data_IF_262291218552
#
_entry.id   IF_262291218552
#
_cell.length_a   1.000
_cell.length_b   1.000
_cell.length_c   1.000
_cell.angle_alpha   90.00
_cell.angle_beta   90.00
_cell.angle_gamma   90.00
#
_symmetry.space_group_name_H-M   'P 1'
#
loop_
_entity.id
_entity.type
_entity.pdbx_description
1 polymer ?
#
# COMPACT_ATOMS: atom_id res chain seq x y z
N UNK A 1 14.75 0.61 16.65
CA UNK A 1 14.59 -0.73 16.61
C UNK A 1 13.76 -0.13 18.18
N UNK A 2 12.80 -1.22 18.18
CA UNK A 2 11.67 -1.37 18.96
C UNK A 2 12.04 -2.87 19.99
N UNK A 3 12.37 -2.26 21.32
CA UNK A 3 12.68 -3.67 22.12
C UNK A 3 11.20 -4.25 21.96
N UNK A 4 11.59 -6.06 21.60
CA UNK A 4 10.33 -7.28 21.50
C UNK A 4 9.64 -6.94 22.93
N UNK A 5 10.70 -6.32 23.82
CA UNK A 5 10.10 -6.82 25.18
C UNK A 5 8.72 -6.64 25.34
N UNK A 6 8.96 -5.05 24.68
CA UNK A 6 7.41 -4.16 25.13
C UNK A 6 6.46 -4.67 24.15
N UNK A 7 6.37 -5.59 22.96
CA UNK A 7 5.33 -6.26 22.34
C UNK A 7 4.87 -7.63 23.45
N UNK A 8 6.09 -8.34 23.83
CA UNK A 8 5.63 -9.51 24.70
C UNK A 8 4.54 -9.39 26.08
N UNK A 9 5.07 -8.18 26.07
CA UNK A 9 4.49 -7.40 27.57
C UNK A 9 2.54 -7.09 27.09
N UNK A 10 2.84 -5.98 26.22
CA UNK A 10 1.66 -5.43 25.62
C UNK A 10 0.68 -6.84 25.32
N UNK A 11 1.10 -7.81 24.16
CA UNK A 11 0.05 -9.05 23.97
C UNK A 11 0.17 -10.30 25.11
N UNK A 12 0.65 -10.17 25.71
CA UNK A 12 0.37 -11.25 27.03
C UNK A 12 -0.90 -9.96 27.93
N UNK A 13 -0.32 -8.94 27.91
CA UNK A 13 -1.95 -8.31 29.02
C UNK A 13 -3.10 -8.31 27.82
N UNK A 14 -3.23 -8.37 26.82
CA UNK A 14 -4.14 -7.87 25.84
C UNK A 14 -5.50 -9.64 25.56
N UNK A 15 -3.97 -10.42 25.73
CA UNK A 15 -4.39 -11.82 25.60
C UNK A 15 -4.90 -12.25 23.92
N UNK A 16 -5.00 -11.56 22.77
CA UNK A 16 -5.94 -11.92 21.88
C UNK A 16 -5.50 -13.00 21.30
N UNK A 17 -6.97 -13.66 20.88
CA UNK A 17 -6.75 -15.01 20.62
C UNK A 17 -6.10 -15.00 18.92
N UNK A 18 -6.51 -13.85 18.22
CA UNK A 18 -5.75 -13.54 16.56
C UNK A 18 -6.01 -12.09 16.64
N UNK A 19 -4.82 -11.93 15.73
CA UNK A 19 -4.75 -10.72 15.12
C UNK A 19 -4.73 -10.56 13.57
N UNK A 20 -5.37 -9.70 13.47
CA UNK A 20 -5.87 -9.12 12.01
C UNK A 20 -5.20 -8.19 11.44
N UNK A 21 -4.09 -8.03 10.84
CA UNK A 21 -3.12 -6.97 9.91
C UNK A 21 -3.79 -6.86 8.88
N UNK A 22 -4.33 -5.08 8.55
CA UNK A 22 -4.19 -4.45 7.55
C UNK A 22 -3.72 -3.90 7.01
N UNK A 23 -2.36 -3.32 7.83
CA UNK A 23 -1.09 -2.41 6.90
C UNK A 23 0.28 -2.67 7.80
N UNK A 24 0.99 -3.14 7.04
CA UNK A 24 2.65 -3.27 7.70
C UNK A 24 3.15 -1.91 8.08
N UNK A 25 2.48 -0.72 7.72
CA UNK A 25 2.80 0.66 7.58
C UNK A 25 2.76 1.54 9.36
N UNK A 26 4.33 1.12 9.82
CA UNK A 26 4.25 1.92 10.98
C UNK A 26 4.52 0.55 11.84
N UNK A 27 4.35 -0.22 11.56
CA UNK A 27 4.44 -2.28 11.95
C UNK A 27 6.21 -2.65 12.20
N UNK A 28 6.36 -2.92 13.41
CA UNK A 28 7.80 -3.29 13.60
C UNK A 28 7.79 -5.13 13.13
N UNK A 29 8.71 -5.49 12.68
CA UNK A 29 9.27 -6.86 12.77
C UNK A 29 9.41 -7.33 14.25
N UNK A 30 9.40 -6.98 15.16
CA UNK A 30 9.61 -7.49 16.23
C UNK A 30 7.91 -7.99 16.97
N UNK A 31 6.91 -6.77 16.54
CA UNK A 31 5.57 -7.43 16.86
C UNK A 31 5.31 -9.03 16.79
N UNK A 32 5.40 -9.20 15.00
CA UNK A 32 5.41 -10.42 14.45
C UNK A 32 6.22 -11.45 14.87
N UNK A 33 7.62 -11.07 15.31
CA UNK A 33 8.08 -12.15 16.30
C UNK A 33 7.81 -12.11 17.74
N UNK A 34 6.89 -11.06 18.74
CA UNK A 34 6.41 -11.27 19.28
C UNK A 34 4.91 -12.14 19.33
N UNK A 35 4.29 -12.47 18.13
CA UNK A 35 2.84 -12.55 18.38
C UNK A 35 3.44 -13.86 17.95
N UNK A 36 4.38 -14.33 16.65
CA UNK A 36 4.42 -15.83 16.87
C UNK A 36 5.29 -16.86 18.04
N UNK A 37 6.00 -16.21 18.74
CA UNK A 37 6.27 -16.86 20.19
C UNK A 37 5.04 -16.94 21.35
N UNK A 38 4.13 -15.98 21.55
CA UNK A 38 3.31 -16.12 22.40
C UNK A 38 2.29 -17.01 21.59
N UNK A 39 2.20 -17.37 20.34
CA UNK A 39 1.02 -18.76 19.30
C UNK A 39 0.25 -17.68 19.23
N UNK A 40 0.17 -16.22 19.42
CA UNK A 40 -0.87 -16.23 18.96
C UNK A 40 -0.82 -15.91 17.15
N UNK A 41 -2.34 -16.33 16.37
CA UNK A 41 -2.45 -16.57 15.29
C UNK A 41 -2.41 -15.12 14.51
N UNK A 42 -1.88 -14.58 13.03
CA UNK A 42 -1.79 -13.62 12.40
C UNK A 42 -2.30 -13.91 10.61
N UNK A 43 -3.55 -12.55 11.28
CA UNK A 43 -4.33 -12.76 9.72
C UNK A 43 -3.47 -11.79 8.62
N UNK A 44 -3.54 -11.55 7.60
CA UNK A 44 -2.76 -9.95 6.98
C UNK A 44 -3.64 -9.69 6.05
N UNK A 45 -4.62 -9.18 5.21
CA UNK A 45 -5.69 -8.68 4.34
C UNK A 45 -4.66 -7.77 3.36
N UNK A 46 -4.59 -8.23 2.27
CA UNK A 46 -3.64 -7.16 1.34
C UNK A 46 -4.28 -6.18 0.77
N UNK A 47 -4.24 -5.03 0.96
CA UNK A 47 -5.26 -3.67 0.67
C UNK A 47 -4.61 -2.87 -0.23
N UNK A 48 -3.31 -3.10 -0.56
CA UNK A 48 -2.25 -2.50 -1.32
C UNK A 48 -1.22 -3.24 -1.73
N UNK A 49 -0.04 -2.32 -2.13
CA UNK A 49 1.55 -3.23 -2.10
C UNK A 49 2.23 -2.70 -1.21
N UNK A 50 2.01 -2.19 -0.69
CA UNK A 50 2.90 -1.73 0.87
C UNK A 50 3.85 -2.64 1.57
N UNK A 51 5.45 -2.59 1.17
CA UNK A 51 6.08 -3.49 1.73
C UNK A 51 6.30 -4.02 0.63
N UNK A 52 6.20 -4.35 -0.78
CA UNK A 52 6.49 -4.48 -2.22
C UNK A 52 7.05 -3.16 -2.72
N UNK A 53 6.22 -2.59 -2.50
CA UNK A 53 6.31 -0.99 -3.32
C UNK A 53 6.43 0.06 -2.26
N UNK A 54 7.49 1.22 -2.40
CA UNK A 54 7.57 2.68 -1.31
C UNK A 54 5.71 3.11 -1.85
N UNK A 55 6.05 3.13 -3.32
CA UNK A 55 4.61 3.82 -3.64
C UNK A 55 3.26 3.20 -3.12
N UNK A 56 3.05 2.25 -3.03
CA UNK A 56 1.85 1.25 -2.03
C UNK A 56 1.28 0.80 -4.11
N UNK A 57 1.38 1.48 -5.17
CA UNK A 57 0.54 0.75 -6.58
C UNK A 57 1.25 0.35 -7.70
N UNK A 58 2.59 -0.37 -7.14
CA UNK A 58 3.38 -0.81 -8.17
C UNK A 58 3.36 -0.54 -9.60
N UNK A 59 3.13 1.14 -10.12
CA UNK A 59 2.83 2.32 -11.03
C UNK A 59 4.07 3.03 -10.97
N UNK A 60 4.48 2.78 -12.38
CA UNK A 60 5.70 3.57 -12.49
C UNK A 60 5.72 4.17 -13.94
N UNK A 61 5.27 5.57 -14.53
CA UNK A 61 5.75 5.93 -16.06
C UNK A 61 4.66 5.57 -16.59
N UNK A 62 3.25 5.57 -16.29
CA UNK A 62 2.39 5.54 -17.00
C UNK A 62 1.52 4.27 -17.61
N UNK A 63 2.32 2.92 -16.39
CA UNK A 63 2.28 1.61 -16.71
C UNK A 63 2.33 0.62 -14.89
N UNK A 64 1.78 -0.81 -15.31
CA UNK A 64 2.56 -1.43 -13.91
C UNK A 64 3.61 -1.77 -13.74
N UNK A 65 4.65 -1.51 -12.48
CA UNK A 65 5.91 -1.69 -12.49
C UNK A 65 6.10 -3.36 -12.29
N UNK A 66 7.07 -3.64 -13.33
CA UNK A 66 7.30 -4.89 -13.58
C UNK A 66 8.55 -5.13 -13.04
N UNK A 67 9.31 -4.70 -12.52
CA UNK A 67 10.77 -4.88 -11.58
C UNK A 67 10.52 -5.41 -10.30
N UNK A 68 10.66 -6.60 -10.47
CA UNK A 68 10.28 -7.56 -9.25
C UNK A 68 11.51 -7.85 -8.79
N UNK A 69 12.74 -7.31 -9.79
CA UNK A 69 13.70 -7.71 -8.51
C UNK A 69 15.28 -6.75 -7.89
N UNK A 70 14.86 -6.01 -8.43
CA UNK A 70 16.02 -4.98 -8.60
C UNK A 70 15.29 -3.22 -7.91
N UNK A 71 15.42 -2.29 -6.84
CA UNK A 71 15.15 -1.47 -6.94
C UNK A 71 15.64 0.00 -7.86
N UNK A 72 16.21 -0.02 -8.75
CA UNK A 72 17.05 0.36 -9.70
C UNK A 72 16.01 1.75 -9.91
N UNK A 73 14.94 1.78 -10.19
CA UNK A 73 14.16 2.37 -10.93
C UNK A 73 13.11 3.19 -9.39
N UNK A 74 13.26 2.29 -8.37
CA UNK A 74 12.78 2.72 -6.83
C UNK A 74 12.71 4.22 -6.79
N UNK A 75 14.18 4.27 -6.52
CA UNK A 75 14.90 5.90 -6.47
C UNK A 75 14.54 7.24 -7.41
N UNK A 76 14.41 6.68 -8.41
CA UNK A 76 13.65 7.43 -9.55
C UNK A 76 11.92 7.57 -9.20
N UNK A 77 11.37 6.84 -8.59
CA UNK A 77 9.92 6.86 -8.84
C UNK A 77 9.60 7.04 -7.54
N UNK A 78 10.55 7.39 -6.35
CA UNK A 78 10.25 7.95 -5.01
C UNK A 78 10.89 9.26 -4.81
N UNK A 79 11.42 10.52 -6.09
CA UNK A 79 12.30 11.36 -5.83
C UNK A 79 10.80 12.21 -5.62
N UNK A 80 10.04 12.06 -5.66
CA UNK A 80 8.50 13.42 -5.11
C UNK A 80 8.64 12.89 -3.82
N UNK A 81 8.76 11.94 -2.74
CA UNK A 81 8.49 11.08 -1.93
C UNK A 81 8.86 12.26 -0.52
N UNK A 82 8.15 12.54 0.58
CA UNK A 82 7.96 12.98 1.72
C UNK A 82 9.35 12.83 2.55
N UNK A 83 10.22 13.95 2.39
CA UNK A 83 11.55 13.95 3.55
C UNK A 83 11.20 13.20 4.90
N UNK A 84 11.90 12.76 5.09
CA UNK A 84 12.15 12.50 6.88
C UNK A 84 11.61 13.53 7.65
N UNK A 85 12.26 14.28 7.48
CA UNK A 85 11.61 15.63 8.77
C UNK A 85 10.21 16.35 8.32
N UNK A 86 9.88 16.51 6.98
CA UNK A 86 8.32 16.48 7.11
C UNK A 86 7.10 14.78 7.44
N UNK A 87 8.04 13.88 7.22
CA UNK A 87 7.49 12.79 8.26
C UNK A 87 7.49 13.05 9.42
N UNK A 88 8.66 13.03 10.24
CA UNK A 88 8.10 13.76 11.38
C UNK A 88 7.06 15.27 12.11
N UNK A 89 7.00 15.77 11.03
CA UNK A 89 6.77 16.93 11.49
C UNK A 89 4.86 16.28 11.30
N UNK A 90 4.93 15.79 10.25
CA UNK A 90 3.63 15.32 10.38
C UNK A 90 2.95 14.30 11.03
N UNK A 91 3.41 13.19 11.63
CA UNK A 91 3.25 12.47 13.15
C UNK A 91 3.56 12.78 14.37
N UNK A 92 3.92 14.46 14.36
CA UNK A 92 3.63 15.30 16.01
C UNK A 92 2.89 15.47 16.39
N UNK A 93 2.19 15.21 17.77
CA UNK A 93 1.39 15.40 18.61
C UNK A 93 0.68 17.14 18.39
N UNK A 94 1.39 17.76 17.66
CA UNK A 94 1.16 18.83 17.86
C UNK A 94 0.52 19.54 16.52
N UNK A 95 1.15 18.52 15.48
CA UNK A 95 0.40 18.23 14.10
C UNK A 95 -0.78 17.91 13.86
N UNK A 96 -0.87 16.63 14.83
CA UNK A 96 -2.18 15.47 15.41
C UNK A 96 -3.66 16.63 15.82
N UNK A 97 -2.84 17.96 16.65
CA UNK A 97 -3.95 18.99 17.09
C UNK A 97 -4.45 19.68 15.76
N UNK A 98 -3.42 20.16 15.33
CA UNK A 98 -4.22 21.38 14.00
C UNK A 98 -4.27 20.74 13.18
N UNK A 99 -3.91 19.41 12.90
CA UNK A 99 -4.54 19.01 11.14
C UNK A 99 -6.28 19.49 10.81
N UNK A 100 -6.86 19.42 11.70
CA UNK A 100 -8.18 19.94 11.80
C UNK A 100 -8.45 21.01 11.69
N UNK A 101 -7.83 22.13 11.94
CA UNK A 101 -7.93 23.80 11.38
C UNK A 101 -8.27 24.09 10.13
N UNK A 102 -8.76 25.02 9.96
CA UNK A 102 -9.16 25.58 8.36
C UNK A 102 -7.85 25.99 7.52
N UNK A 103 -6.52 26.51 8.35
CA UNK A 103 -5.51 26.75 7.98
C UNK A 103 -4.66 25.84 7.47
N UNK A 104 -4.72 24.66 8.34
CA UNK A 104 -3.82 23.59 7.67
C UNK A 104 -4.73 22.23 6.72
N UNK A 105 -6.16 22.92 6.81
CA UNK A 105 -6.96 22.12 6.02
C UNK A 105 -6.87 22.69 4.08
N UNK A 106 -6.72 24.26 3.95
CA UNK A 106 -6.49 25.07 2.92
C UNK A 106 -4.88 24.55 2.61
N UNK A 107 -4.10 24.31 3.65
CA UNK A 107 -2.49 24.36 2.95
C UNK A 107 -2.56 22.48 2.17
N UNK A 108 -3.27 21.95 3.12
CA UNK A 108 -3.08 20.48 2.40
C UNK A 108 -4.12 20.70 1.19
N UNK A 109 -5.19 20.99 1.06
CA UNK A 109 -5.54 21.27 -0.65
C UNK A 109 -4.75 21.65 -1.80
N UNK A 110 -4.29 22.93 -1.40
CA UNK A 110 -3.25 23.21 -2.39
C UNK A 110 -2.12 22.43 -2.51
N UNK A 111 -1.42 22.39 -1.69
CA UNK A 111 -0.24 21.09 -1.81
C UNK A 111 -0.83 19.95 -1.87
N UNK A 112 -2.22 19.14 -1.86
CA UNK A 112 -2.51 18.04 -3.14
C UNK A 112 -2.36 18.19 -4.29
N UNK A 113 -3.11 19.60 -4.86
CA UNK A 113 -3.17 19.56 -5.52
C UNK A 113 -2.15 19.86 -6.50
N UNK A 114 -1.40 20.83 -6.42
CA UNK A 114 0.47 20.85 -6.80
C UNK A 114 1.11 19.29 -6.76
N UNK A 115 0.91 18.53 -5.71
CA UNK A 115 1.57 17.22 -5.70
C UNK A 115 0.74 16.12 -6.83
N UNK A 116 -0.62 16.49 -7.23
CA UNK A 116 -0.54 15.60 -8.12
C UNK A 116 -0.56 16.37 -9.81
N UNK A 117 -0.42 17.59 -9.96
CA UNK A 117 0.04 18.23 -11.35
C UNK A 117 1.83 17.61 -11.23
N UNK A 118 2.19 17.66 -10.35
CA UNK A 118 3.75 17.57 -10.96
C UNK A 118 3.79 16.21 -11.34
N UNK A 119 2.82 15.19 -10.37
CA UNK A 119 3.14 13.53 -10.91
C UNK A 119 2.99 13.52 -12.62
N UNK A 120 2.30 14.39 -13.45
CA UNK A 120 1.94 14.25 -14.63
C UNK A 120 2.89 14.83 -15.66
N UNK A 121 3.33 15.65 -15.22
CA UNK A 121 4.65 16.24 -15.87
C UNK A 121 5.82 16.36 -15.17
N UNK A 122 6.32 14.86 -14.58
CA UNK A 122 7.74 14.23 -14.40
C UNK A 122 8.30 13.14 -15.62
N UNK A 123 7.83 13.77 -17.15
CA UNK A 123 8.61 13.22 -18.15
C UNK A 123 9.74 13.59 -18.35
N UNK A 124 10.85 12.99 -18.04
CA UNK A 124 12.34 13.43 -18.45
C UNK A 124 13.25 14.77 -17.91
N UNK A 125 13.94 15.19 -16.60
CA UNK A 125 14.51 15.53 -16.65
C UNK A 125 15.49 14.89 -15.17
N UNK A 126 16.94 14.57 -15.71
CA UNK A 126 17.79 14.57 -14.83
C UNK A 126 17.61 12.62 -14.29
N UNK A 127 18.33 12.31 -15.41
CA UNK A 127 18.85 10.56 -15.07
C UNK A 127 20.63 10.41 -15.18
N UNK A 128 20.85 11.50 -13.93
CA UNK A 128 22.63 11.19 -14.01
C UNK A 128 22.84 11.33 -12.52
N UNK A 129 23.52 9.92 -12.21
CA UNK A 129 23.88 10.15 -10.36
C UNK A 129 22.70 9.38 -9.69
N UNK A 130 22.31 8.26 -10.02
CA UNK A 130 21.25 7.43 -8.95
C UNK A 130 22.66 6.53 -8.46
N UNK A 131 22.37 7.14 -7.12
CA UNK A 131 23.64 6.46 -6.27
C UNK A 131 23.30 5.11 -5.96
N UNK A 132 23.95 4.14 -6.33
CA UNK A 132 23.74 2.20 -5.84
C UNK A 132 24.25 2.06 -4.17
N UNK A 133 24.16 2.94 -3.59
CA UNK A 133 23.44 2.87 -2.21
C UNK A 133 22.26 3.05 -2.21
N UNK A 134 21.39 4.28 -2.78
CA UNK A 134 20.18 4.53 -2.72
C UNK A 134 19.57 3.18 -2.89
N UNK A 135 19.73 2.51 -4.19
CA UNK A 135 19.20 1.55 -4.93
C UNK A 135 18.89 0.14 -3.93
N UNK A 136 20.00 -0.17 -3.17
CA UNK A 136 20.13 -1.12 -2.38
C UNK A 136 19.54 -0.94 -0.88
N UNK A 137 19.39 0.26 -0.36
CA UNK A 137 18.48 0.97 0.87
C UNK A 137 16.61 0.73 0.54
N UNK A 138 16.44 0.38 -1.31
CA UNK A 138 15.24 0.01 -1.41
C UNK A 138 14.80 -1.34 -1.32
N UNK A 139 15.94 -2.08 -1.79
CA UNK A 139 16.08 -3.81 -2.05
C UNK A 139 15.78 -4.28 -0.58
N UNK A 140 16.82 -3.52 0.16
CA UNK A 140 16.63 -3.86 2.17
C UNK A 140 15.86 -3.95 2.22
N UNK A 141 14.81 -2.44 1.95
CA UNK A 141 13.51 -2.10 2.39
C UNK A 141 12.36 -3.25 2.53
N UNK A 142 12.31 -3.69 0.94
CA UNK A 142 11.41 -4.60 0.51
C UNK A 142 11.87 -6.05 1.19
N UNK A 143 13.10 -6.28 1.13
CA UNK A 143 13.22 -7.75 1.82
C UNK A 143 12.66 -7.67 3.34
N UNK A 144 13.02 -6.24 4.33
CA UNK A 144 12.46 -6.85 5.47
C UNK A 144 10.78 -6.55 5.82
N UNK A 145 10.28 -6.00 4.71
CA UNK A 145 8.67 -6.60 4.59
C UNK A 145 8.33 -7.62 4.17
N UNK A 146 9.52 -8.27 3.18
CA UNK A 146 8.80 -9.60 2.46
C UNK A 146 9.09 -10.62 3.96
N UNK A 147 10.33 -10.38 4.44
CA UNK A 147 10.44 -11.21 5.86
C UNK A 147 9.55 -10.92 6.81
N UNK A 148 8.19 -9.90 7.02
CA UNK A 148 7.61 -9.81 7.78
C UNK A 148 6.41 -11.00 7.57
N UNK A 149 6.05 -10.46 6.24
CA UNK A 149 4.99 -11.43 5.84
C UNK A 149 5.21 -12.78 5.35
N UNK A 150 6.43 -13.29 5.39
CA UNK A 150 6.70 -14.95 5.61
C UNK A 150 6.54 -15.22 7.03
N UNK A 151 6.46 -14.76 8.46
CA UNK A 151 6.31 -14.79 9.17
C UNK A 151 5.02 -14.91 9.53
N UNK A 152 3.80 -14.25 8.72
CA UNK A 152 2.31 -14.51 9.07
C UNK A 152 1.65 -15.36 8.63
N UNK A 153 1.01 -16.12 9.22
CA UNK A 153 0.07 -17.08 9.57
C UNK A 153 -0.56 -17.75 8.42
N UNK A 154 -1.73 -16.46 7.87
CA UNK A 154 -2.40 -16.38 6.90
C UNK A 154 -2.36 -15.43 6.50
N UNK A 155 -2.32 -15.45 4.92
CA UNK A 155 -2.45 -13.87 3.90
C UNK A 155 -3.90 -14.50 3.28
N UNK A 156 -4.79 -13.44 3.55
CA UNK A 156 -6.22 -12.82 2.80
C UNK A 156 -5.71 -12.06 1.37
N UNK A 157 -5.94 -12.74 0.28
CA UNK A 157 -5.91 -11.79 -0.73
C UNK A 157 -7.22 -11.47 -1.15
N UNK A 158 -7.71 -10.04 -1.65
CA UNK A 158 -8.52 -9.51 -2.02
C UNK A 158 -9.12 -9.97 -3.33
N UNK A 159 -8.34 -10.22 -4.13
CA UNK A 159 -8.27 -10.83 -5.38
C UNK A 159 -7.42 -11.64 -5.92
N UNK A 160 -7.28 -12.46 -7.11
CA UNK A 160 -6.21 -13.38 -8.01
C UNK A 160 -5.44 -12.60 -8.22
N UNK A 161 -5.37 -11.06 -8.68
CA UNK A 161 -4.68 -10.38 -9.35
C UNK A 161 -3.62 -9.84 -8.30
N UNK A 162 -4.09 -9.85 -7.12
CA UNK A 162 -3.10 -9.55 -6.24
C UNK A 162 -2.63 -10.47 -5.55
N UNK A 163 -2.94 -11.78 -5.58
CA UNK A 163 -2.45 -12.41 -5.28
C UNK A 163 -1.08 -13.36 -6.45
N UNK A 164 -1.49 -13.04 -7.51
CA UNK A 164 -0.48 -13.36 -8.07
C UNK A 164 0.49 -12.29 -8.74
N UNK A 165 0.43 -10.76 -8.26
CA UNK A 165 1.53 -10.12 -7.74
C UNK A 165 2.22 -10.64 -6.69
N UNK A 166 1.86 -10.58 -5.58
CA UNK A 166 2.49 -11.21 -4.22
C UNK A 166 3.39 -12.52 -4.58
N UNK A 167 2.43 -13.60 -5.01
CA UNK A 167 3.48 -14.47 -5.80
C UNK A 167 4.83 -14.06 -6.39
N UNK A 168 4.88 -13.20 -6.99
CA UNK A 168 6.13 -12.86 -7.46
C UNK A 168 7.34 -12.81 -6.34
N UNK A 169 7.00 -12.04 -5.46
CA UNK A 169 8.10 -11.91 -4.27
C UNK A 169 8.15 -12.95 -3.08
N UNK A 170 6.97 -13.31 -3.04
CA UNK A 170 7.44 -14.57 -2.20
C UNK A 170 6.08 -15.42 -1.99
N UNK A 171 6.18 -16.91 -1.56
CA UNK A 171 5.17 -17.49 -1.49
C UNK A 171 4.63 -17.32 0.38
N UNK A 172 3.50 -17.46 0.13
CA UNK A 172 2.99 -17.53 1.96
C UNK A 172 2.66 -19.00 2.44
N UNK A 173 2.55 -19.13 3.52
CA UNK A 173 2.81 -20.27 4.25
C UNK A 173 1.25 -20.92 3.87
N UNK A 174 0.08 -20.17 4.15
CA UNK A 174 -1.64 -20.69 3.67
C UNK A 174 -1.95 -18.99 3.17
N UNK A 175 -2.79 -19.00 2.41
CA UNK A 175 -3.39 -17.91 1.52
C UNK A 175 -5.13 -18.54 0.85
N UNK A 176 -5.79 -17.62 0.90
CA UNK A 176 -7.05 -17.27 0.24
C UNK A 176 -7.15 -16.05 -0.58
N UNK A 177 -8.01 -16.30 -1.71
CA UNK A 177 -8.36 -15.40 -2.33
C UNK A 177 -9.63 -15.03 -1.84
N UNK A 178 -10.11 -14.18 -1.00
CA UNK A 178 -11.43 -13.79 -0.86
C UNK A 178 -12.57 -12.72 -0.95
N UNK A 179 -13.11 -12.31 -1.77
CA UNK A 179 -13.23 -10.91 -2.42
C UNK A 179 -13.76 -9.82 -1.25
N UNK A 180 -13.48 -8.98 -0.80
CA UNK A 180 -13.88 -7.89 0.59
C UNK A 180 -15.43 -7.70 -0.40
N UNK A 181 -16.06 -8.17 0.75
CA UNK A 181 -17.50 -7.52 0.61
C UNK A 181 -17.99 -6.35 2.25
N UNK A 182 -19.25 -6.40 1.98
CA UNK A 182 -19.65 -5.78 3.35
C UNK A 182 -21.18 -6.15 3.34
N UNK A 183 -21.84 -6.18 4.84
CA UNK A 183 -23.01 -6.80 5.21
C UNK A 183 -23.92 -5.73 4.55
N UNK A 184 -23.64 -4.34 3.83
CA UNK A 184 -25.08 -4.23 3.83
C UNK A 184 -25.20 -3.42 2.50
N UNK A 185 -24.30 -5.02 1.28
CA UNK A 185 -24.26 -5.13 0.28
C UNK A 185 -25.54 -5.81 -0.18
N UNK A 186 -26.12 -5.76 -0.73
CA UNK A 186 -27.35 -6.44 -1.15
C UNK A 186 -27.22 -6.86 -2.61
N UNK A 187 -27.55 -7.92 -3.03
CA UNK A 187 -27.44 -8.38 -4.72
C UNK A 187 -29.10 -7.93 -5.04
N UNK A 188 -28.40 -6.68 -5.92
CA UNK A 188 -30.05 -6.45 -6.52
C UNK A 188 -29.66 -6.15 -8.09
N UNK A 189 -28.78 -7.66 -8.72
CA UNK A 189 -28.89 -7.74 -9.87
C UNK A 189 -30.44 -8.11 -10.38
N UNK A 190 -30.49 -7.55 -11.31
CA UNK A 190 -31.47 -7.81 -12.13
C UNK A 190 -31.19 -8.23 -13.74
N UNK A 191 -32.24 -9.24 -14.33
CA UNK A 191 -31.61 -9.09 -15.84
C UNK A 191 -32.11 -7.65 -16.61
N UNK A 192 -30.94 -7.56 -17.33
CA UNK A 192 -31.26 -6.13 -18.62
C UNK A 192 -31.76 -7.16 -19.68
N UNK A 193 -32.71 -6.36 -20.01
CA UNK A 193 -32.75 -6.44 -21.78
C UNK A 193 -31.88 -5.51 -22.32
N UNK A 194 -31.37 -5.46 -22.92
CA UNK A 194 -30.40 -4.62 -23.70
C UNK A 194 -30.92 -4.80 -25.17
N UNK A 195 -31.96 -3.60 -24.98
CA UNK A 195 -32.73 -3.28 -26.70
C UNK A 195 -31.87 -1.74 -26.46
N UNK A 196 -31.03 -1.37 -26.85
CA UNK A 196 -30.48 -0.04 -27.03
C UNK A 196 -29.48 -0.31 -27.53
N UNK A 197 -29.24 0.80 -28.61
CA UNK A 197 -27.80 0.99 -30.01
C UNK A 197 -26.97 1.91 -28.63
N UNK A 198 -26.98 1.81 -27.43
CA UNK A 198 -26.07 3.17 -26.50
C UNK A 198 -26.02 1.80 -25.55
N UNK A 199 -24.60 1.46 -25.33
CA UNK A 199 -23.86 1.10 -24.21
C UNK A 199 -23.61 2.35 -22.86
N UNK A 200 -24.23 2.35 -21.41
CA UNK A 200 -23.72 3.09 -20.87
C UNK A 200 -23.03 2.14 -19.58
N UNK A 201 -22.27 2.96 -19.34
CA UNK A 201 -20.72 2.35 -18.34
C UNK A 201 -20.80 3.42 -17.38
N UNK A 202 -20.25 2.60 -16.35
CA UNK A 202 -20.51 3.51 -15.09
C UNK A 202 -19.40 3.43 -14.88
N UNK A 203 -18.05 4.40 -14.87
CA UNK A 203 -16.76 4.02 -13.36
C UNK A 203 -17.07 4.62 -12.26
N UNK A 204 -16.32 3.44 -11.30
CA UNK A 204 -16.21 3.70 -10.16
C UNK A 204 -15.02 4.34 -9.54
N UNK A 205 -14.88 5.48 -9.31
CA UNK A 205 -13.44 5.88 -8.82
C UNK A 205 -12.43 6.73 -9.18
N UNK A 206 -12.01 7.17 -8.53
CA UNK A 206 -11.05 8.52 -8.91
C UNK A 206 -10.68 8.35 -10.36
N UNK A 207 -10.40 9.61 -11.21
CA UNK A 207 -9.93 9.43 -12.35
C UNK A 207 -8.57 9.51 -12.18
N UNK A 208 -7.84 8.04 -12.06
CA UNK A 208 -6.22 8.28 -12.07
C UNK A 208 -5.55 7.39 -12.93
N UNK A 209 -4.47 7.94 -13.78
CA UNK A 209 -4.20 6.76 -14.44
C UNK A 209 -3.77 5.38 -13.89
N UNK A 210 -3.33 5.20 -12.53
CA UNK A 210 -3.14 3.43 -12.27
C UNK A 210 -4.28 3.16 -11.28
N UNK A 211 -5.42 3.69 -11.80
CA UNK A 211 -6.61 3.20 -11.72
C UNK A 211 -7.30 2.65 -12.72
N UNK A 212 -6.50 2.56 -13.99
CA UNK A 212 -7.37 2.51 -15.08
C UNK A 212 -8.03 3.53 -16.22
N UNK A 213 -8.45 4.75 -15.67
CA UNK A 213 -9.85 5.69 -16.26
C UNK A 213 -9.51 5.66 -17.27
N UNK A 214 -8.12 5.96 -17.99
CA UNK A 214 -7.49 6.39 -19.19
C UNK A 214 -7.96 5.17 -20.13
N UNK A 215 -7.74 4.61 -19.59
CA UNK A 215 -7.46 3.05 -20.52
C UNK A 215 -9.07 2.43 -20.66
N UNK A 216 -10.21 3.15 -19.85
CA UNK A 216 -11.53 3.26 -20.07
C UNK A 216 -11.77 4.07 -20.95
N UNK A 217 -11.12 5.05 -20.75
CA UNK A 217 -11.92 6.37 -22.06
C UNK A 217 -11.32 6.03 -23.42
N UNK A 218 -10.04 5.33 -23.61
CA UNK A 218 -9.14 5.22 -24.33
C UNK A 218 -9.35 3.67 -25.42
N UNK A 219 -10.98 3.58 -25.32
CA UNK A 219 -11.55 2.15 -26.01
C UNK A 219 -12.29 2.54 -26.52
#
# INVERSE_FOLDING_TARGET
KTDEAVYLEFLQDYAPDAIHIHTLMGLHKEFIHATNELGIRTVFTTHDYFGLCPKVTLFHNGKPCDNDHNCMDCVKCNQSALSLKKIVVLQSPVYRKLKNTRVVKLLRSRHRKNFFEETETETAASAENTNVAQNQNYEKLREYYVSMLKMIDFIHFNSSVTEMVYNRYFHPKNSAVISITHRDIKDHRKRKNFDHDVLRITYLGPAKPFKGFQFLIGV
#
